data_IF_788202827666
#
_entry.id   IF_788202827666
#
_cell.length_a   1.000
_cell.length_b   1.000
_cell.length_c   1.000
_cell.angle_alpha   90.00
_cell.angle_beta   90.00
_cell.angle_gamma   90.00
#
_symmetry.space_group_name_H-M   'P 1'
#
loop_
_entity.id
_entity.type
_entity.pdbx_description
1 polymer ?
#
# COMPACT_ATOMS: atom_id res chain seq x y z
N UNK A 1 -36.64 -2.78 51.61
CA UNK A 1 -37.03 -2.42 49.95
C UNK A 1 -36.14 -2.77 48.70
N UNK A 2 -36.21 -4.07 48.61
CA UNK A 2 -35.24 -4.47 47.34
C UNK A 2 -35.49 -4.17 46.06
N UNK A 3 -34.57 -3.79 45.35
CA UNK A 3 -34.99 -2.89 43.94
C UNK A 3 -34.84 -3.73 42.98
N UNK A 4 -35.84 -3.69 42.38
CA UNK A 4 -36.10 -4.81 41.10
C UNK A 4 -35.03 -5.08 40.49
N UNK A 5 -34.87 -6.58 39.50
CA UNK A 5 -33.86 -6.67 38.75
C UNK A 5 -33.93 -5.61 37.58
N UNK A 6 -34.84 -5.39 37.25
CA UNK A 6 -35.30 -4.36 36.07
C UNK A 6 -34.97 -3.14 36.29
N UNK A 7 -34.77 -2.83 37.65
CA UNK A 7 -34.57 -1.28 37.66
C UNK A 7 -33.15 -1.36 38.02
N UNK A 8 -32.34 -2.16 38.36
CA UNK A 8 -30.95 -2.22 38.51
C UNK A 8 -30.46 -2.45 37.29
N UNK A 9 -31.13 -3.24 36.20
CA UNK A 9 -30.46 -3.26 34.91
C UNK A 9 -30.42 -1.78 33.81
N UNK A 10 -31.76 -1.03 34.06
CA UNK A 10 -32.17 0.13 33.77
C UNK A 10 -31.22 1.60 34.27
N UNK A 11 -31.08 1.46 35.48
CA UNK A 11 -30.12 2.18 36.02
C UNK A 11 -28.64 1.73 35.49
N UNK A 12 -27.96 1.12 35.58
CA UNK A 12 -26.69 0.33 35.25
C UNK A 12 -26.38 0.84 33.87
N UNK A 13 -27.52 0.57 32.80
CA UNK A 13 -27.42 0.81 31.39
C UNK A 13 -27.20 2.38 31.23
N UNK A 14 -27.73 3.37 32.01
CA UNK A 14 -28.27 4.65 31.82
C UNK A 14 -26.75 5.62 32.51
N UNK A 15 -26.52 4.55 33.47
CA UNK A 15 -24.70 4.87 34.08
C UNK A 15 -23.36 4.80 32.95
N UNK A 16 -24.13 3.56 32.42
CA UNK A 16 -22.90 3.22 31.64
C UNK A 16 -22.73 4.01 29.98
N UNK A 17 -24.35 4.18 29.38
CA UNK A 17 -24.01 5.46 28.44
C UNK A 17 -24.04 6.69 29.01
N UNK A 18 -24.37 7.21 30.00
CA UNK A 18 -23.84 8.47 30.83
C UNK A 18 -22.34 8.57 30.91
N UNK A 19 -21.93 7.40 31.25
CA UNK A 19 -19.99 7.16 31.70
C UNK A 19 -19.35 7.25 30.13
N UNK A 20 -20.00 6.95 29.24
CA UNK A 20 -19.40 6.36 27.73
C UNK A 20 -19.72 8.01 26.82
N UNK A 21 -20.56 8.29 27.14
CA UNK A 21 -21.18 9.84 26.35
C UNK A 21 -19.85 11.20 27.26
N UNK A 22 -19.90 10.58 28.36
CA UNK A 22 -19.09 11.63 29.73
C UNK A 22 -17.16 11.52 29.10
N UNK A 23 -16.92 10.32 28.74
CA UNK A 23 -15.48 9.87 28.48
C UNK A 23 -15.30 10.99 27.02
N UNK A 24 -16.41 10.22 26.08
CA UNK A 24 -16.08 10.83 24.58
C UNK A 24 -15.70 12.23 24.52
N UNK A 25 -16.60 13.27 25.38
CA UNK A 25 -16.78 14.48 25.45
C UNK A 25 -15.38 14.76 26.22
N UNK A 26 -14.84 14.33 27.40
CA UNK A 26 -13.25 14.43 28.15
C UNK A 26 -12.62 14.13 26.99
N UNK A 27 -12.50 13.68 26.60
CA UNK A 27 -11.44 12.92 25.23
C UNK A 27 -11.78 13.73 23.93
N UNK A 28 -12.41 14.37 23.88
CA UNK A 28 -12.56 15.10 22.96
C UNK A 28 -11.72 16.41 23.20
N UNK A 29 -10.57 16.48 22.10
CA UNK A 29 -9.37 17.66 21.77
C UNK A 29 -10.24 18.54 21.99
N UNK A 30 -9.27 19.67 22.68
CA UNK A 30 -10.29 21.24 22.92
C UNK A 30 -10.01 21.09 21.33
N UNK A 31 -11.39 21.59 20.87
CA UNK A 31 -11.62 22.28 19.14
C UNK A 31 -11.75 23.75 19.54
N UNK A 32 -9.75 23.90 20.24
CA UNK A 32 -9.84 25.48 20.43
C UNK A 32 -8.92 25.73 19.16
N UNK A 33 -9.80 26.82 18.25
CA UNK A 33 -8.92 27.46 16.90
C UNK A 33 -7.90 28.26 17.51
N UNK A 34 -6.57 27.45 17.29
CA UNK A 34 -5.74 28.12 17.68
C UNK A 34 -5.47 29.23 16.04
N UNK A 35 -4.50 30.13 16.45
CA UNK A 35 -4.52 31.22 15.15
C UNK A 35 -3.31 30.36 14.50
N UNK A 36 -3.69 30.18 12.96
CA UNK A 36 -3.07 29.78 12.17
C UNK A 36 -1.29 30.53 12.28
N UNK A 37 -0.79 29.83 12.40
CA UNK A 37 0.83 30.22 11.79
C UNK A 37 1.09 31.10 10.80
N UNK A 38 2.56 31.53 10.61
CA UNK A 38 2.48 32.57 9.54
C UNK A 38 2.61 31.85 8.26
N UNK A 39 2.54 30.54 8.04
CA UNK A 39 2.84 29.51 6.72
C UNK A 39 1.09 29.66 6.08
N UNK A 40 0.26 28.97 7.28
CA UNK A 40 -1.44 29.01 6.79
C UNK A 40 -2.05 30.10 7.04
N UNK A 41 -1.53 31.61 7.58
CA UNK A 41 -2.30 32.55 7.41
C UNK A 41 -1.62 33.10 6.11
N UNK A 42 -0.88 33.44 5.34
CA UNK A 42 0.12 33.14 4.06
C UNK A 42 -0.90 32.54 3.12
N UNK A 43 -1.24 31.36 3.27
CA UNK A 43 -2.11 30.73 2.43
C UNK A 43 -3.46 31.12 2.73
N UNK A 44 -3.93 31.58 3.66
CA UNK A 44 -5.25 31.79 3.82
C UNK A 44 -5.47 33.09 2.84
N UNK A 45 -4.06 34.19 3.21
CA UNK A 45 -4.28 35.36 2.63
C UNK A 45 -4.69 35.10 0.71
N UNK A 46 -3.49 34.08 0.62
CA UNK A 46 -3.52 33.99 -1.22
C UNK A 46 -4.87 33.33 -1.50
N UNK A 47 -5.73 32.26 -0.97
CA UNK A 47 -6.43 31.97 -1.34
C UNK A 47 -7.63 32.51 -1.33
N UNK A 48 -8.06 33.66 -0.07
CA UNK A 48 -8.86 34.85 0.03
C UNK A 48 -8.86 35.97 -1.25
N UNK A 49 -7.57 35.88 -1.97
CA UNK A 49 -7.20 36.85 -3.15
C UNK A 49 -7.30 36.19 -4.60
N UNK A 50 -6.80 35.28 -4.78
CA UNK A 50 -6.86 34.35 -6.05
C UNK A 50 -7.20 32.84 -5.86
N UNK A 51 -8.15 32.56 -4.55
CA UNK A 51 -9.47 31.50 -5.13
C UNK A 51 -10.47 31.56 -5.72
N UNK A 52 -10.86 30.03 -6.57
CA UNK A 52 -11.90 29.90 -7.04
C UNK A 52 -13.58 30.17 -7.06
N UNK A 53 -13.30 30.61 -5.29
CA UNK A 53 -14.64 30.93 -5.06
C UNK A 53 -15.47 29.21 -4.13
N UNK A 54 -14.85 28.38 -4.45
CA UNK A 54 -15.08 26.82 -4.03
C UNK A 54 -14.22 26.00 -3.27
N UNK A 55 -14.66 25.04 -2.72
CA UNK A 55 -13.76 24.33 -1.79
C UNK A 55 -12.43 23.70 -3.08
N UNK A 56 -10.99 23.45 -2.81
CA UNK A 56 -10.28 23.02 -3.41
C UNK A 56 -9.17 22.32 -2.95
N UNK A 57 -8.82 21.46 -2.96
CA UNK A 57 -7.52 20.43 -2.95
C UNK A 57 -6.42 21.11 -3.11
N UNK A 58 -5.17 21.78 -2.03
CA UNK A 58 -4.00 23.08 -2.39
C UNK A 58 -3.18 21.94 -2.03
N UNK A 59 -2.04 21.87 -3.14
CA UNK A 59 -0.70 21.38 -2.81
C UNK A 59 0.33 22.26 -2.52
N UNK A 60 1.11 22.14 -1.94
CA UNK A 60 2.34 23.27 -2.13
C UNK A 60 3.18 21.96 -2.10
N UNK A 61 4.16 22.52 -3.24
CA UNK A 61 4.69 21.78 -4.46
C UNK A 61 6.22 21.60 -3.86
N UNK A 62 6.55 22.79 -3.08
CA UNK A 62 7.76 22.73 -2.78
C UNK A 62 8.47 21.87 -1.60
N UNK A 63 7.24 21.68 -0.69
CA UNK A 63 7.30 20.78 0.23
C UNK A 63 7.23 19.32 -0.26
N UNK A 64 6.38 19.32 -1.27
CA UNK A 64 5.74 17.75 -1.93
C UNK A 64 7.56 16.99 -2.33
N UNK A 65 7.93 17.99 -3.35
CA UNK A 65 9.90 17.70 -3.75
C UNK A 65 10.49 17.38 -2.73
N UNK A 66 10.56 18.27 -1.34
CA UNK A 66 11.25 18.01 -0.46
C UNK A 66 10.97 16.50 0.50
N UNK A 67 9.35 16.10 0.11
CA UNK A 67 8.96 14.99 1.51
C UNK A 67 9.55 13.73 0.16
N UNK A 68 9.45 13.94 -1.64
CA UNK A 68 9.85 12.76 -2.72
C UNK A 68 11.37 12.55 -2.21
N UNK A 69 12.08 14.02 -1.89
CA UNK A 69 13.81 13.88 -1.85
C UNK A 69 14.20 13.20 -0.50
N UNK A 70 13.29 13.22 0.62
CA UNK A 70 13.46 12.71 2.13
C UNK A 70 12.94 10.76 1.55
N UNK A 71 12.36 10.76 1.08
CA UNK A 71 11.59 9.14 0.17
C UNK A 71 12.84 8.83 -0.73
N UNK A 72 13.53 9.13 -1.85
CA UNK A 72 14.01 8.85 -2.52
C UNK A 72 15.45 8.37 -1.48
N UNK A 73 15.90 9.05 -0.71
CA UNK A 73 16.95 9.05 -0.11
C UNK A 73 17.10 7.81 1.21
N UNK A 74 15.69 7.90 1.50
CA UNK A 74 15.61 6.11 2.72
C UNK A 74 15.41 5.13 2.23
N UNK A 75 14.73 5.06 0.85
CA UNK A 75 15.19 3.92 -0.50
C UNK A 75 16.39 3.35 -0.56
N UNK A 76 16.96 4.49 -1.32
CA UNK A 76 18.79 4.28 -1.48
C UNK A 76 18.76 4.12 -3.33
N UNK A 77 19.57 3.68 -3.70
CA UNK A 77 19.93 3.32 -5.27
C UNK A 77 20.08 1.93 -5.45
N UNK A 78 20.13 1.31 -4.36
CA UNK A 78 20.08 -0.19 -4.28
C UNK A 78 18.72 -0.78 -4.48
N UNK A 79 17.61 -0.09 -3.78
CA UNK A 79 16.06 -0.86 -4.13
C UNK A 79 15.54 -0.01 -5.24
N UNK A 80 13.95 -0.50 -5.34
CA UNK A 80 12.51 -0.07 -6.22
C UNK A 80 12.02 1.36 -5.15
N UNK A 81 12.34 2.67 -5.47
CA UNK A 81 10.68 3.13 -4.88
C UNK A 81 9.43 2.81 -5.23
N UNK A 82 8.63 2.00 -4.73
CA UNK A 82 7.60 1.91 -5.89
C UNK A 82 6.33 3.15 -4.93
N UNK A 83 5.91 3.71 -5.93
CA UNK A 83 4.73 4.97 -5.67
C UNK A 83 3.91 4.26 -5.61
N UNK A 84 3.03 4.60 -4.38
CA UNK A 84 1.73 3.94 -3.80
C UNK A 84 0.47 5.11 -4.54
N UNK A 85 -0.13 4.84 -5.74
CA UNK A 85 -1.02 5.83 -6.58
C UNK A 85 -1.85 6.51 -5.84
N UNK A 86 -2.21 5.80 -4.77
CA UNK A 86 -3.94 5.62 -3.94
C UNK A 86 -3.65 7.26 -3.19
N UNK A 87 -2.60 7.54 -2.77
CA UNK A 87 -2.12 8.52 -2.01
C UNK A 87 -1.83 9.91 -2.46
N UNK A 88 -2.07 9.78 -4.18
CA UNK A 88 -1.60 10.71 -4.94
C UNK A 88 -2.04 10.56 -6.19
N UNK A 89 -3.53 10.80 -6.34
CA UNK A 89 -4.24 9.94 -7.25
C UNK A 89 -4.45 11.56 -8.46
N UNK A 90 -3.08 12.18 -8.70
CA UNK A 90 -3.44 13.15 -9.99
C UNK A 90 -2.31 12.83 -11.02
N UNK A 91 -2.56 12.67 -12.54
CA UNK A 91 -1.60 11.95 -13.08
C UNK A 91 -0.24 13.23 -13.36
N UNK A 92 -0.69 14.49 -13.56
CA UNK A 92 0.72 15.31 -13.36
C UNK A 92 1.23 15.65 -11.89
N UNK A 93 1.06 15.54 -10.99
CA UNK A 93 1.92 14.96 -9.65
C UNK A 93 2.34 14.11 -9.41
N UNK A 94 1.55 12.98 -10.20
CA UNK A 94 2.25 11.51 -10.32
C UNK A 94 4.04 11.53 -11.07
N UNK A 95 3.79 11.61 -12.35
CA UNK A 95 5.06 12.30 -13.25
C UNK A 95 5.89 13.20 -12.86
N UNK A 96 5.57 14.46 -11.63
CA UNK A 96 6.41 15.01 -10.66
C UNK A 96 7.37 14.36 -9.96
N UNK A 97 6.66 13.60 -9.16
CA UNK A 97 7.40 12.69 -8.25
C UNK A 97 8.01 11.79 -8.74
N UNK A 98 7.82 10.84 -9.65
CA UNK A 98 8.35 9.39 -10.49
C UNK A 98 9.45 10.41 -11.01
N UNK A 99 9.49 11.27 -11.82
CA UNK A 99 10.42 11.84 -12.30
C UNK A 99 11.81 12.41 -11.09
N UNK A 100 11.01 13.08 -10.13
CA UNK A 100 12.29 13.56 -9.07
C UNK A 100 12.92 12.46 -8.23
N UNK A 101 11.99 11.56 -7.99
CA UNK A 101 12.19 10.11 -7.27
C UNK A 101 12.93 9.00 -7.95
N UNK A 102 12.94 9.33 -9.32
CA UNK A 102 13.78 9.00 -10.27
C UNK A 102 13.51 6.98 -10.47
N UNK A 103 11.99 6.82 -10.51
CA UNK A 103 11.24 5.93 -10.47
C UNK A 103 10.32 5.85 -11.26
N UNK A 104 9.93 4.27 -12.01
CA UNK A 104 9.02 4.16 -12.84
C UNK A 104 8.03 2.85 -12.15
N UNK A 105 8.05 2.63 -10.88
CA UNK A 105 7.24 1.81 -10.66
C UNK A 105 6.22 2.31 -9.42
N UNK A 106 4.92 1.78 -9.53
CA UNK A 106 3.93 2.32 -9.36
C UNK A 106 3.07 0.82 -8.54
N UNK A 107 2.09 1.39 -7.53
CA UNK A 107 1.15 0.29 -7.01
C UNK A 107 0.10 1.13 -7.22
N UNK A 108 -0.88 0.00 -7.46
CA UNK A 108 -2.07 0.57 -7.54
C UNK A 108 -2.84 -0.63 -7.30
N UNK A 109 -4.59 -0.06 -7.12
CA UNK A 109 -5.17 -0.57 -6.17
C UNK A 109 -6.51 -0.90 -6.53
N UNK A 110 -7.02 -0.52 -8.06
CA UNK A 110 -8.63 -0.72 -8.24
C UNK A 110 -8.17 -0.34 -9.93
N UNK A 111 -9.04 -1.68 -10.91
CA UNK A 111 -8.91 -1.41 -12.35
C UNK A 111 -9.03 0.04 -13.00
N UNK A 112 -9.87 1.14 -12.49
CA UNK A 112 -9.82 2.51 -12.91
C UNK A 112 -8.62 3.03 -12.72
N UNK A 113 -7.89 2.87 -12.14
CA UNK A 113 -6.63 3.59 -12.08
C UNK A 113 -5.65 2.51 -12.86
N UNK A 114 -5.59 1.53 -12.72
CA UNK A 114 -4.64 0.72 -13.66
C UNK A 114 -4.90 0.96 -15.06
N UNK A 115 -5.98 1.29 -15.68
CA UNK A 115 -6.50 1.96 -16.88
C UNK A 115 -5.99 3.42 -17.20
N UNK A 116 -5.95 4.19 -16.05
CA UNK A 116 -5.35 5.73 -16.05
C UNK A 116 -3.42 5.28 -16.04
N UNK A 117 -3.20 4.51 -15.42
CA UNK A 117 -1.62 4.08 -15.55
C UNK A 117 -1.19 3.49 -16.60
N UNK A 118 -1.85 2.92 -17.23
CA UNK A 118 -1.26 2.14 -18.33
C UNK A 118 -1.20 3.42 -19.63
N UNK A 119 -2.63 3.92 -19.82
CA UNK A 119 -2.07 5.18 -20.97
C UNK A 119 -1.21 5.95 -20.40
N UNK A 120 -1.40 6.57 -19.48
CA UNK A 120 -0.31 7.60 -18.79
C UNK A 120 0.73 7.51 -18.31
N UNK A 121 1.06 6.60 -18.21
CA UNK A 121 2.21 5.90 -18.09
C UNK A 121 3.26 4.66 -18.42
N UNK A 122 3.12 4.85 -19.73
CA UNK A 122 3.47 3.20 -21.25
C UNK A 122 4.53 2.85 -20.35
N UNK A 123 5.65 3.24 -19.65
CA UNK A 123 6.99 2.60 -19.60
C UNK A 123 6.69 2.15 -17.91
N UNK A 124 5.71 2.26 -17.42
CA UNK A 124 5.23 2.24 -15.95
C UNK A 124 5.43 0.19 -15.22
N UNK A 125 6.49 -0.16 -14.24
CA UNK A 125 6.33 -1.27 -13.37
C UNK A 125 5.11 -1.19 -12.58
N UNK A 126 4.26 -2.43 -12.86
CA UNK A 126 2.88 -1.98 -11.91
C UNK A 126 2.85 -3.23 -11.14
N UNK A 127 3.02 -3.29 -9.60
CA UNK A 127 2.46 -4.04 -8.78
C UNK A 127 1.14 -3.64 -8.19
N UNK A 128 -0.15 -4.37 -8.53
CA UNK A 128 -1.49 -4.68 -7.58
C UNK A 128 -0.98 -4.82 -6.15
N UNK A 129 -1.67 -3.74 -5.37
CA UNK A 129 -1.38 -3.52 -3.82
C UNK A 129 -2.29 -3.77 -2.97
N UNK A 130 -3.32 -4.85 -3.75
CA UNK A 130 -4.28 -5.96 -3.45
C UNK A 130 -5.09 -6.83 -4.62
N UNK A 131 -5.72 -7.57 -4.01
CA UNK A 131 -6.07 -8.51 -5.08
C UNK A 131 -7.35 -8.09 -5.59
N UNK A 132 -7.46 -8.03 -7.09
CA UNK A 132 -9.07 -7.64 -7.59
C UNK A 132 -9.86 -8.89 -7.51
N UNK A 133 -11.33 -8.63 -7.97
CA UNK A 133 -12.23 -9.30 -8.62
C UNK A 133 -11.47 -9.67 -9.97
N UNK A 134 -11.81 -10.98 -10.44
CA UNK A 134 -11.90 -11.53 -11.41
C UNK A 134 -12.42 -10.88 -12.80
N UNK A 135 -13.27 -10.26 -12.58
CA UNK A 135 -14.07 -9.49 -13.18
C UNK A 135 -13.51 -7.82 -13.38
N UNK A 136 -12.66 -7.58 -12.56
CA UNK A 136 -12.09 -6.20 -12.86
C UNK A 136 -10.92 -6.34 -13.53
N UNK A 137 -9.94 -7.43 -13.66
CA UNK A 137 -8.46 -7.94 -14.04
C UNK A 137 -9.63 -8.37 -15.92
N UNK A 138 -10.56 -9.06 -16.01
CA UNK A 138 -11.74 -9.13 -17.26
C UNK A 138 -11.86 -7.45 -18.06
N UNK A 139 -12.03 -6.50 -17.36
CA UNK A 139 -12.49 -5.60 -17.70
C UNK A 139 -11.18 -4.36 -18.04
N UNK A 140 -9.64 -4.87 -17.08
CA UNK A 140 -9.19 -4.18 -17.78
C UNK A 140 -8.35 -4.54 -19.01
N UNK A 141 -8.50 -6.08 -19.35
CA UNK A 141 -8.10 -6.42 -20.54
C UNK A 141 -9.47 -5.82 -21.46
N UNK A 142 -10.44 -6.03 -21.23
CA UNK A 142 -11.58 -5.14 -22.50
C UNK A 142 -11.12 -4.23 -22.61
N UNK A 143 -10.95 -3.00 -21.90
CA UNK A 143 -10.98 -1.82 -21.97
C UNK A 143 -9.31 -1.09 -21.64
N UNK A 144 -8.20 -1.84 -22.23
CA UNK A 144 -6.99 -1.38 -22.23
C UNK A 144 -6.70 -0.24 -22.86
N UNK A 145 -6.73 0.02 -23.99
CA UNK A 145 -6.59 1.49 -24.76
C UNK A 145 -5.33 2.46 -24.82
N UNK A 146 -4.57 1.11 -24.42
CA UNK A 146 -2.78 1.78 -24.32
C UNK A 146 -1.93 0.32 -25.12
N UNK A 147 -1.84 1.12 -26.47
CA UNK A 147 -1.17 0.46 -27.64
C UNK A 147 0.53 0.42 -26.81
N UNK A 148 0.92 1.23 -26.03
CA UNK A 148 2.42 1.31 -25.82
C UNK A 148 2.63 0.32 -24.63
N UNK A 149 1.16 -0.03 -23.22
CA UNK A 149 1.58 -0.60 -22.44
C UNK A 149 1.62 -2.21 -22.63
N UNK A 150 2.54 -2.72 -21.94
CA UNK A 150 2.51 -4.54 -22.44
C UNK A 150 2.16 -4.69 -20.96
N UNK A 151 1.17 -5.38 -20.56
CA UNK A 151 0.34 -6.04 -19.22
C UNK A 151 1.07 -7.49 -18.77
N UNK A 152 1.78 -7.53 -20.16
CA UNK A 152 2.56 -9.44 -19.87
C UNK A 152 3.41 -8.80 -18.93
N UNK A 153 4.78 -7.91 -19.30
CA UNK A 153 5.65 -7.32 -18.70
C UNK A 153 5.44 -6.66 -17.75
N UNK A 154 4.62 -5.76 -17.47
CA UNK A 154 4.22 -4.37 -17.13
C UNK A 154 3.69 -4.57 -15.19
N UNK A 155 2.89 -5.40 -15.51
CA UNK A 155 1.74 -5.96 -14.47
C UNK A 155 2.29 -7.50 -13.76
N UNK A 156 2.22 -6.54 -12.35
CA UNK A 156 1.90 -7.93 -10.88
C UNK A 156 1.01 -8.14 -10.61
N UNK A 157 0.33 -9.40 -10.84
CA UNK A 157 -0.85 -9.01 -10.33
C UNK A 157 -1.01 -9.94 -8.88
N UNK A 158 -1.61 -9.21 -8.27
CA UNK A 158 -1.40 -9.85 -6.31
C UNK A 158 -2.53 -10.99 -6.09
N UNK A 159 -2.26 -11.66 -5.42
CA UNK A 159 -2.85 -12.83 -5.33
C UNK A 159 -2.51 -13.35 -3.60
N UNK A 160 -3.64 -13.25 -2.86
CA UNK A 160 -3.65 -14.00 -1.76
C UNK A 160 -3.94 -15.20 -1.16
N UNK A 161 -4.62 -15.80 -2.46
CA UNK A 161 -5.18 -17.32 -1.98
C UNK A 161 -4.93 -18.14 -3.42
N UNK A 162 -4.69 -19.89 -2.96
CA UNK A 162 -4.90 -20.68 -3.95
C UNK A 162 -6.13 -20.11 -4.95
N UNK A 163 -7.33 -19.95 -4.30
CA UNK A 163 -8.22 -19.92 -4.92
C UNK A 163 -8.22 -18.24 -5.99
N UNK A 164 -8.03 -17.35 -5.37
CA UNK A 164 -7.98 -16.27 -6.22
C UNK A 164 -6.60 -16.73 -7.38
N UNK A 165 -5.79 -17.32 -7.62
CA UNK A 165 -4.53 -18.21 -8.53
C UNK A 165 -5.56 -18.52 -8.89
N UNK A 166 -6.35 -20.03 -9.33
CA UNK A 166 -7.29 -20.35 -9.55
C UNK A 166 -8.10 -19.45 -10.43
N UNK A 167 -9.03 -18.87 -10.32
CA UNK A 167 -9.49 -17.58 -10.88
C UNK A 167 -8.81 -16.96 -11.63
N UNK A 168 -7.75 -16.05 -11.71
CA UNK A 168 -6.35 -15.69 -12.56
C UNK A 168 -6.41 -16.42 -13.57
N UNK A 169 -5.79 -17.74 -13.12
CA UNK A 169 -5.13 -18.61 -14.28
C UNK A 169 -6.33 -19.36 -15.14
N UNK A 170 -7.41 -19.47 -14.97
CA UNK A 170 -8.63 -19.40 -15.26
C UNK A 170 -9.14 -18.62 -16.75
N UNK A 171 -9.00 -17.04 -15.92
CA UNK A 171 -9.12 -16.52 -16.69
C UNK A 171 -7.97 -15.86 -18.14
N UNK A 172 -6.51 -16.07 -17.29
CA UNK A 172 -5.42 -15.92 -18.27
C UNK A 172 -5.55 -17.27 -19.66
N UNK A 173 -6.03 -18.09 -19.14
CA UNK A 173 -6.17 -19.27 -20.56
C UNK A 173 -7.50 -19.15 -21.54
N UNK A 174 -8.59 -18.28 -20.85
CA UNK A 174 -9.90 -17.89 -21.70
C UNK A 174 -9.54 -16.80 -22.45
N UNK A 175 -8.59 -15.67 -21.85
CA UNK A 175 -8.24 -14.23 -22.72
C UNK A 175 -6.63 -14.63 -23.72
N UNK A 176 -5.93 -15.83 -23.53
CA UNK A 176 -4.95 -16.10 -24.62
C UNK A 176 -3.83 -15.12 -23.80
N UNK A 177 -3.82 -14.69 -22.56
CA UNK A 177 -3.51 -13.76 -21.85
C UNK A 177 -1.93 -14.45 -20.84
N UNK A 178 -0.98 -13.69 -20.47
CA UNK A 178 0.18 -13.85 -19.96
C UNK A 178 0.22 -13.15 -18.09
N UNK A 179 -0.45 -13.67 -17.67
CA UNK A 179 -0.08 -12.84 -15.70
C UNK A 179 1.24 -13.18 -15.43
N UNK A 180 1.64 -12.27 -14.58
CA UNK A 180 3.01 -11.90 -14.04
C UNK A 180 2.35 -12.14 -12.41
N UNK A 181 2.85 -13.14 -12.10
CA UNK A 181 1.76 -13.55 -10.71
C UNK A 181 2.71 -13.17 -9.33
N UNK A 182 2.22 -11.95 -8.23
CA UNK A 182 3.02 -11.49 -6.90
C UNK A 182 2.23 -12.33 -5.93
N UNK A 183 2.47 -12.50 -4.83
CA UNK A 183 1.99 -13.58 -3.88
C UNK A 183 1.57 -12.35 -2.63
N UNK A 184 0.81 -11.81 -2.20
CA UNK A 184 0.75 -11.27 -0.70
C UNK A 184 0.57 -12.13 0.06
N UNK A 185 1.92 -12.22 1.02
CA UNK A 185 2.12 -12.39 2.47
C UNK A 185 1.55 -11.94 3.96
N UNK A 186 0.79 -13.08 4.37
CA UNK A 186 0.67 -12.33 6.18
C UNK A 186 2.33 -12.01 6.99
N UNK A 187 2.71 -11.05 7.05
CA UNK A 187 3.79 -10.40 7.94
C UNK A 187 3.49 -10.24 9.19
N UNK A 188 2.10 -10.46 9.60
CA UNK A 188 1.31 -10.12 11.41
C UNK A 188 0.83 -9.33 11.38
N UNK A 189 -0.06 -8.69 10.05
CA UNK A 189 -0.71 -7.36 10.22
C UNK A 189 -2.41 -7.96 9.89
N UNK A 190 -2.71 -9.75 9.53
CA UNK A 190 -3.73 -10.40 9.72
C UNK A 190 -5.07 -10.17 8.86
N UNK A 191 -4.40 -9.47 7.78
CA UNK A 191 -5.47 -8.47 7.05
C UNK A 191 -6.22 -9.13 5.68
N UNK A 192 -4.94 -10.09 5.27
CA UNK A 192 -5.10 -11.05 3.81
C UNK A 192 -3.23 -11.50 3.90
N UNK A 193 -3.60 -12.12 2.72
CA UNK A 193 -2.16 -12.83 2.46
C UNK A 193 -2.02 -14.38 3.01
N UNK A 194 -0.83 -15.22 2.16
CA UNK A 194 -0.66 -16.01 2.64
C UNK A 194 -0.40 -16.79 4.11
N UNK A 195 -0.99 -17.18 4.99
CA UNK A 195 -1.05 -17.62 6.43
C UNK A 195 -0.08 -17.96 6.51
N UNK A 196 0.63 -19.25 5.54
CA UNK A 196 2.14 -19.37 6.35
C UNK A 196 3.09 -19.94 4.52
N UNK A 197 4.15 -20.22 4.40
CA UNK A 197 5.00 -20.59 3.22
C UNK A 197 4.56 -21.66 2.33
N UNK A 198 4.08 -22.79 3.04
CA UNK A 198 3.81 -23.92 2.75
C UNK A 198 2.55 -23.68 1.82
N UNK A 199 1.79 -23.02 1.71
CA UNK A 199 0.69 -22.53 0.66
C UNK A 199 1.56 -21.94 -0.64
N UNK A 200 1.89 -20.83 -0.45
CA UNK A 200 3.32 -20.89 -1.50
C UNK A 200 3.75 -21.56 -2.68
N UNK A 201 4.17 -22.87 -1.77
CA UNK A 201 5.00 -23.85 -2.17
C UNK A 201 3.67 -24.65 -3.54
N UNK A 202 2.60 -24.81 -3.19
CA UNK A 202 1.48 -25.49 -3.96
C UNK A 202 1.42 -24.13 -5.07
N UNK A 203 1.22 -23.51 -4.77
CA UNK A 203 1.04 -22.01 -5.78
C UNK A 203 2.05 -21.89 -6.81
N UNK A 204 3.15 -21.93 -6.08
CA UNK A 204 4.69 -21.94 -7.31
C UNK A 204 4.66 -23.44 -7.97
N UNK A 205 3.84 -24.48 -7.61
CA UNK A 205 4.07 -25.50 -8.56
C UNK A 205 2.84 -25.25 -9.67
N UNK A 206 1.67 -24.68 -9.16
CA UNK A 206 0.57 -24.11 -10.26
C UNK A 206 0.72 -23.46 -11.44
N UNK A 207 1.93 -22.65 -10.67
CA UNK A 207 1.93 -21.22 -11.67
C UNK A 207 3.64 -22.17 -12.60
N UNK A 208 4.32 -22.81 -12.46
CA UNK A 208 5.03 -23.54 -12.78
C UNK A 208 4.74 -24.97 -14.20
N UNK A 209 3.35 -24.82 -14.05
CA UNK A 209 2.55 -25.86 -14.62
C UNK A 209 2.06 -25.68 -15.65
N UNK A 210 1.94 -24.13 -16.25
CA UNK A 210 1.71 -23.23 -17.13
C UNK A 210 2.43 -22.47 -17.55
N UNK A 211 3.59 -22.21 -18.05
CA UNK A 211 4.10 -21.30 -18.22
C UNK A 211 3.78 -20.50 -18.85
N UNK A 212 2.78 -20.95 -20.35
CA UNK A 212 2.10 -20.39 -20.92
C UNK A 212 1.57 -18.63 -20.74
N UNK A 213 1.00 -19.24 -19.25
CA UNK A 213 0.03 -17.75 -19.25
C UNK A 213 0.19 -17.47 -17.80
N UNK A 214 1.39 -17.87 -17.03
CA UNK A 214 1.60 -18.00 -15.43
C UNK A 214 3.58 -17.74 -15.67
N UNK A 215 3.58 -16.76 -14.60
CA UNK A 215 4.99 -16.78 -14.04
C UNK A 215 4.73 -16.15 -12.82
N UNK A 216 5.81 -16.34 -11.80
CA UNK A 216 6.11 -16.00 -10.64
C UNK A 216 6.62 -14.45 -10.87
N UNK A 217 6.69 -13.49 -9.91
CA UNK A 217 7.10 -12.15 -10.00
C UNK A 217 7.59 -11.95 -8.88
N UNK A 218 6.84 -12.42 -7.82
CA UNK A 218 7.57 -11.87 -6.09
C UNK A 218 6.73 -11.95 -5.30
N UNK A 219 7.07 -10.97 -3.80
CA UNK A 219 5.80 -11.08 -3.13
C UNK A 219 5.81 -9.96 -2.61
N UNK A 220 4.72 -9.83 -1.86
CA UNK A 220 4.53 -8.48 -1.34
C UNK A 220 3.71 -8.57 -0.06
N UNK A 221 4.32 -7.75 1.02
CA UNK A 221 4.41 -7.75 2.49
C UNK A 221 4.14 -6.71 3.07
N UNK A 222 3.14 -6.25 3.46
CA UNK A 222 2.72 -4.96 4.13
C UNK A 222 2.33 -4.94 6.06
N UNK A 223 3.21 -4.23 6.84
CA UNK A 223 3.19 -4.15 7.85
C UNK A 223 2.86 -3.06 8.86
N UNK A 224 1.76 -2.29 8.59
CA UNK A 224 1.20 -0.75 9.26
C UNK A 224 1.05 -1.02 10.51
N UNK A 225 1.22 -2.86 11.41
CA UNK A 225 0.92 -2.28 12.48
C UNK A 225 2.31 -2.49 13.53
N UNK A 226 3.41 -2.18 12.81
CA UNK A 226 4.87 -1.96 12.89
C UNK A 226 4.28 -0.09 13.29
N UNK A 227 3.77 0.91 12.51
CA UNK A 227 3.77 1.95 13.33
C UNK A 227 3.95 2.21 14.88
N UNK A 228 4.79 3.51 14.86
CA UNK A 228 5.40 3.50 15.95
C UNK A 228 6.82 2.35 16.22
N UNK A 229 7.50 1.63 15.70
CA UNK A 229 8.38 1.06 15.68
C UNK A 229 9.71 2.03 15.38
N UNK A 230 10.68 2.14 16.10
CA UNK A 230 11.84 3.01 15.89
C UNK A 230 13.08 1.99 15.47
N UNK A 231 13.56 0.78 15.68
CA UNK A 231 14.23 0.00 15.04
C UNK A 231 13.74 -1.07 14.71
N UNK A 232 14.38 -1.93 13.80
CA UNK A 232 14.42 -2.60 13.16
C UNK A 232 14.40 -4.38 14.46
N UNK A 233 15.45 -4.02 15.53
CA UNK A 233 15.78 -5.30 16.46
C UNK A 233 14.52 -5.31 16.82
N UNK A 234 13.42 -4.38 17.13
CA UNK A 234 11.89 -4.53 18.14
C UNK A 234 11.76 -5.92 17.77
N UNK A 235 11.14 -6.61 18.37
CA UNK A 235 10.54 -8.07 18.71
C UNK A 235 9.62 -8.24 17.59
N UNK A 236 8.76 -7.07 17.48
CA UNK A 236 7.48 -7.30 16.66
C UNK A 236 7.98 -7.02 15.00
N UNK A 237 9.25 -5.91 14.42
CA UNK A 237 9.56 -5.91 13.22
C UNK A 237 10.79 -7.31 12.63
N UNK A 238 11.57 -8.05 13.66
CA UNK A 238 11.65 -9.17 13.68
C UNK A 238 10.86 -10.30 13.25
N UNK A 239 9.82 -10.27 13.93
CA UNK A 239 8.90 -11.17 13.70
C UNK A 239 8.25 -11.05 12.33
N UNK A 240 8.12 -10.00 11.66
CA UNK A 240 7.61 -9.69 10.47
C UNK A 240 8.65 -10.32 9.41
N UNK A 241 9.70 -9.54 10.10
CA UNK A 241 10.54 -10.01 8.66
C UNK A 241 11.23 -11.82 9.01
N UNK A 242 11.23 -12.55 10.26
CA UNK A 242 11.23 -14.10 9.87
C UNK A 242 10.06 -14.51 9.37
N UNK A 243 8.80 -13.88 9.13
CA UNK A 243 7.51 -14.45 9.03
C UNK A 243 8.12 -14.23 7.12
N UNK A 244 8.77 -13.27 7.05
CA UNK A 244 9.12 -12.56 5.54
C UNK A 244 10.11 -13.63 4.44
N UNK A 245 11.51 -13.66 5.92
CA UNK A 245 12.31 -14.66 5.19
C UNK A 245 11.79 -16.03 4.79
N UNK A 246 10.61 -16.88 6.07
CA UNK A 246 10.14 -18.14 5.54
C UNK A 246 10.01 -18.12 4.30
N UNK A 247 8.96 -17.16 3.67
CA UNK A 247 8.29 -17.57 2.50
C UNK A 247 9.42 -17.46 1.09
N UNK A 248 10.16 -16.49 1.37
CA UNK A 248 12.19 -16.19 0.51
C UNK A 248 12.81 -17.82 0.46
N UNK A 249 12.62 -18.20 1.66
CA UNK A 249 13.14 -19.95 1.65
C UNK A 249 12.08 -21.02 0.99
N UNK A 250 11.45 -21.34 1.04
CA UNK A 250 10.31 -21.47 -0.16
C UNK A 250 10.60 -21.32 -1.50
N UNK A 251 10.61 -19.91 -2.00
CA UNK A 251 11.08 -19.21 -3.11
C UNK A 251 12.59 -20.08 -3.73
N UNK A 252 13.52 -19.84 -3.09
CA UNK A 252 14.63 -20.73 -3.02
C UNK A 252 14.42 -21.85 -2.95
N UNK A 253 13.77 -22.63 -2.36
CA UNK A 253 13.60 -24.31 -2.42
C UNK A 253 12.85 -24.80 -4.28
N UNK A 254 12.16 -23.88 -4.10
CA UNK A 254 11.43 -23.76 -5.89
C UNK A 254 12.42 -23.83 -6.71
N UNK A 255 13.50 -23.39 -6.91
CA UNK A 255 14.43 -22.70 -7.62
C UNK A 255 14.29 -21.51 -8.06
N UNK A 256 13.95 -20.77 -7.58
CA UNK A 256 13.94 -19.61 -8.10
C UNK A 256 14.93 -18.45 -7.22
N UNK A 257 15.76 -17.54 -7.96
CA UNK A 257 16.15 -16.54 -7.51
C UNK A 257 15.42 -15.26 -6.97
N UNK A 258 15.48 -15.26 -5.67
CA UNK A 258 14.99 -13.88 -4.93
C UNK A 258 15.51 -12.74 -5.56
N UNK A 259 16.55 -13.09 -5.99
CA UNK A 259 17.44 -11.03 -6.31
C UNK A 259 16.50 -10.83 -8.07
N UNK A 260 16.52 -11.85 -8.41
CA UNK A 260 15.45 -11.41 -9.81
C UNK A 260 13.75 -11.40 -9.60
N UNK A 261 13.31 -11.25 -8.45
CA UNK A 261 11.96 -11.13 -7.92
C UNK A 261 12.03 -9.82 -7.87
N UNK A 262 10.15 -9.60 -7.66
CA UNK A 262 9.96 -8.58 -6.51
C UNK A 262 9.65 -8.62 -5.25
N UNK A 263 10.64 -8.42 -4.44
CA UNK A 263 10.58 -8.76 -2.93
C UNK A 263 10.09 -7.45 -2.20
N UNK A 264 8.77 -6.67 -2.27
CA UNK A 264 7.63 -5.53 -2.10
C UNK A 264 8.35 -6.26 -0.70
N UNK A 265 8.27 -4.74 0.30
CA UNK A 265 7.41 -4.49 1.51
C UNK A 265 7.48 -2.71 1.60
N UNK A 266 7.22 -2.46 3.24
CA UNK A 266 7.45 -1.12 3.58
C UNK A 266 5.69 -0.95 3.52
N UNK A 267 5.27 0.52 4.10
CA UNK A 267 4.86 1.54 3.99
C UNK A 267 5.45 2.78 4.49
N UNK A 268 4.36 4.30 3.76
CA UNK A 268 5.15 5.28 4.50
C UNK A 268 5.55 5.58 5.85
N UNK A 269 4.44 4.57 6.89
CA UNK A 269 5.30 4.41 8.13
C UNK A 269 6.12 3.73 8.36
N UNK A 270 6.84 2.50 7.56
CA UNK A 270 8.28 1.57 7.60
C UNK A 270 9.13 1.68 7.23
N UNK A 271 8.98 2.44 6.29
CA UNK A 271 9.82 2.40 5.27
C UNK A 271 11.34 2.54 5.89
N UNK A 272 11.77 3.62 6.55
CA UNK A 272 12.95 3.76 6.87
C UNK A 272 13.63 2.54 7.94
N UNK A 273 12.88 1.65 8.55
CA UNK A 273 12.89 0.54 9.11
C UNK A 273 13.99 0.06 8.21
N UNK A 274 13.95 -0.63 7.06
CA UNK A 274 14.11 -1.41 6.22
C UNK A 274 15.10 -0.50 5.00
N UNK A 275 15.53 0.78 5.25
CA UNK A 275 16.88 1.24 4.92
C UNK A 275 17.84 1.02 4.45
N UNK A 276 18.53 -0.07 5.24
CA UNK A 276 19.63 -1.17 5.34
C UNK A 276 19.39 -2.60 5.46
N UNK A 277 17.90 -3.28 5.11
CA UNK A 277 18.26 -4.09 5.25
C UNK A 277 17.48 -4.76 3.84
N UNK A 278 18.73 -6.09 3.37
CA UNK A 278 18.87 -6.66 2.63
C UNK A 278 17.89 -7.37 1.59
N UNK A 279 16.61 -7.72 2.92
CA UNK A 279 15.53 -9.20 2.75
C UNK A 279 14.89 -8.43 1.36
N UNK A 280 14.40 -6.83 1.25
CA UNK A 280 13.53 -6.37 0.51
C UNK A 280 14.29 -5.20 -0.81
N UNK A 281 14.17 -5.48 -1.75
CA UNK A 281 14.26 -4.75 -2.73
C UNK A 281 13.78 -3.80 -3.63
N UNK A 282 12.27 -4.41 -3.09
CA UNK A 282 11.15 -3.08 -4.01
C UNK A 282 10.11 -2.37 -2.35
N UNK A 283 10.48 -0.91 -2.61
CA UNK A 283 9.93 -0.26 -0.95
C UNK A 283 8.83 0.08 -1.67
N UNK A 284 7.61 0.08 -0.80
CA UNK A 284 6.13 1.20 -1.42
C UNK A 284 6.24 2.48 -0.35
N UNK A 285 5.91 3.39 -0.72
CA UNK A 285 5.53 4.71 -0.04
C UNK A 285 4.80 5.20 -0.91
N UNK A 286 3.88 6.18 -0.21
CA UNK A 286 3.02 7.11 -1.15
C UNK A 286 2.22 8.31 0.19
N UNK A 287 1.92 7.92 1.10
CA UNK A 287 1.06 9.10 2.02
C UNK A 287 2.07 10.01 2.64
N UNK A 288 3.43 9.52 2.91
CA UNK A 288 4.68 10.05 3.06
C UNK A 288 5.05 11.20 1.87
N UNK A 289 4.44 11.09 1.01
CA UNK A 289 4.86 12.51 -0.31
C UNK A 289 3.71 13.89 0.32
N UNK A 290 2.39 13.31 1.12
CA UNK A 290 1.74 14.22 1.60
C UNK A 290 1.67 14.76 2.87
N UNK A 291 2.26 13.87 3.51
CA UNK A 291 2.55 13.89 5.11
C UNK A 291 1.57 14.24 5.76
N UNK A 292 0.55 13.48 6.17
CA UNK A 292 -1.47 13.32 6.87
C UNK A 292 0.11 14.04 8.08
N UNK A 293 -1.06 14.43 9.11
CA UNK A 293 -0.95 15.01 10.56
C UNK A 293 -0.52 13.86 11.19
N UNK A 294 -1.03 12.91 10.84
CA UNK A 294 -0.98 11.06 11.59
C UNK A 294 0.19 10.84 11.81
N UNK A 295 0.93 11.29 10.62
CA UNK A 295 2.61 10.80 10.22
C UNK A 295 3.31 11.77 10.89
N UNK A 296 3.38 12.20 12.06
CA UNK A 296 4.48 13.09 13.21
C UNK A 296 4.26 11.97 14.05
N UNK A 297 5.47 11.21 13.26
CA UNK A 297 5.99 9.84 13.98
C UNK A 297 7.28 10.28 14.11
N UNK A 298 8.24 9.40 15.02
CA UNK A 298 9.94 9.33 14.86
C UNK A 298 10.70 8.29 13.73
N UNK A 299 9.77 7.99 12.76
CA UNK A 299 10.68 7.58 11.54
C UNK A 299 10.02 8.55 10.15
N UNK A 300 9.44 9.51 10.61
CA UNK A 300 8.75 10.57 9.68
C UNK A 300 8.71 11.67 10.32
#
# INVERSE_FOLDING_TARGET
>A
MAMSRRKALVTGATGLVAAGIGGTLLLRPDDVTRPHDAYFSGLNALLKREGPGHPIMFVDRARLLHNVDLIARSVGPEKTWRVVVKSLPSVPLLREVMARGATHALMVFHQPFLNVVAREFPDADVLLGKPMPVQAVRRFYADRGAERFDPARQIQWLVDTPERLAEYHALARELGVHLRINAEIDVGLHRGGLPHPGVLRGMLQRIAGDPEHLSFAGLMGYEPHLTGATSVEEPAVQAALGAYRAFVDVIREAGHDPSRLTLNGAGSHTLRLYERDDLMNDLAAGSGIVKPTDFDTALL
#
